data_IF_858000981190
#
_entry.id   IF_858000981190
#
_cell.length_a   1.000
_cell.length_b   1.000
_cell.length_c   1.000
_cell.angle_alpha   90.00
_cell.angle_beta   90.00
_cell.angle_gamma   90.00
#
_symmetry.space_group_name_H-M   'P 1'
#
loop_
_entity.id
_entity.type
_entity.pdbx_description
1 polymer ?
#
# COMPACT_ATOMS: atom_id res chain seq x y z
N UNK A 1 14.99 -7.06 -18.55
CA UNK A 1 13.97 -7.53 -18.08
C UNK A 1 13.60 -6.39 -17.42
N UNK A 2 12.95 -5.52 -17.61
CA UNK A 2 12.81 -4.12 -16.43
C UNK A 2 11.55 -4.25 -15.38
N UNK A 3 12.21 -4.43 -14.25
CA UNK A 3 11.92 -3.93 -13.46
C UNK A 3 12.27 -2.42 -12.40
N UNK A 4 11.21 -1.19 -12.70
CA UNK A 4 11.87 -0.20 -11.71
C UNK A 4 11.04 0.05 -10.26
N UNK A 5 12.29 -0.17 -9.47
CA UNK A 5 12.37 0.66 -8.25
C UNK A 5 12.66 1.84 -8.05
N UNK A 6 10.72 2.15 -7.50
CA UNK A 6 10.74 4.06 -7.09
C UNK A 6 10.84 3.88 -5.82
N UNK A 7 11.53 4.83 -4.96
CA UNK A 7 11.25 5.32 -3.76
C UNK A 7 10.60 6.90 -3.58
N UNK A 8 9.80 7.43 -3.70
CA UNK A 8 8.95 8.48 -2.72
C UNK A 8 9.48 8.79 -1.66
N UNK A 9 10.35 10.05 -1.48
CA UNK A 9 10.78 10.44 -0.37
C UNK A 9 10.54 11.97 -0.05
N UNK A 10 10.65 12.16 1.33
CA UNK A 10 10.23 13.57 1.96
C UNK A 10 11.03 12.99 3.51
N UNK A 11 12.10 14.31 3.59
CA UNK A 11 12.95 14.33 4.89
C UNK A 11 13.03 13.12 5.04
N UNK A 12 13.95 12.20 4.69
CA UNK A 12 14.05 10.58 4.69
C UNK A 12 15.32 10.67 5.16
N UNK A 13 16.44 11.46 5.63
CA UNK A 13 18.11 11.34 5.97
C UNK A 13 18.32 9.94 6.60
N UNK A 14 16.61 9.45 7.56
CA UNK A 14 17.91 9.12 8.83
C UNK A 14 17.41 7.45 8.41
N UNK A 15 17.01 6.71 7.23
CA UNK A 15 16.97 5.52 6.50
C UNK A 15 16.97 5.08 5.27
N UNK A 16 17.37 6.16 4.84
CA UNK A 16 17.76 6.59 3.37
C UNK A 16 19.27 5.62 2.91
N UNK A 17 20.43 5.74 3.61
CA UNK A 17 21.37 5.40 3.57
C UNK A 17 21.49 3.44 3.52
N UNK A 18 20.54 3.52 4.78
CA UNK A 18 20.58 1.81 4.54
C UNK A 18 19.70 1.19 3.71
N UNK A 19 18.64 1.92 3.18
CA UNK A 19 17.79 1.50 2.50
C UNK A 19 18.35 1.36 0.89
N UNK A 20 19.32 2.37 0.52
CA UNK A 20 20.03 2.77 -0.63
C UNK A 20 20.78 1.55 -0.43
N UNK A 21 21.63 0.93 0.79
CA UNK A 21 22.56 0.22 0.86
C UNK A 21 22.12 -1.06 0.46
N UNK A 22 20.49 -1.89 0.94
CA UNK A 22 20.00 -2.99 0.80
C UNK A 22 19.65 -2.97 -0.87
N UNK A 23 19.62 -2.42 -1.59
CA UNK A 23 19.12 -2.24 -3.10
C UNK A 23 20.26 -2.58 -3.48
N UNK A 24 21.99 -1.90 -3.19
CA UNK A 24 22.86 -2.28 -3.95
C UNK A 24 23.65 -3.47 -3.88
N UNK A 25 23.02 -4.47 -2.51
CA UNK A 25 23.14 -5.61 -1.98
C UNK A 25 22.43 -6.67 -2.50
N UNK A 26 21.31 -6.44 -3.40
CA UNK A 26 20.12 -7.35 -4.05
C UNK A 26 21.26 -8.42 -5.21
N UNK A 27 20.57 -9.78 -5.25
CA UNK A 27 21.24 -10.52 -6.14
C UNK A 27 21.14 -10.32 -7.51
N UNK A 28 19.78 -10.03 -7.64
CA UNK A 28 19.50 -9.31 -9.01
C UNK A 28 19.99 -7.59 -9.21
N UNK A 29 20.74 -7.18 -10.34
CA UNK A 29 21.38 -5.94 -10.98
C UNK A 29 20.74 -5.38 -11.70
N UNK A 30 19.85 -5.99 -12.41
CA UNK A 30 18.84 -5.81 -13.72
C UNK A 30 18.14 -4.99 -13.42
N UNK A 31 17.75 -3.58 -12.82
CA UNK A 31 17.01 -2.43 -12.20
C UNK A 31 17.43 -1.23 -12.81
N UNK A 32 16.27 -0.59 -12.87
CA UNK A 32 15.83 0.86 -13.05
C UNK A 32 15.79 1.25 -11.15
N UNK A 33 16.79 2.39 -11.06
CA UNK A 33 16.08 2.90 -9.56
C UNK A 33 15.80 4.21 -9.81
N UNK A 34 14.58 5.27 -9.37
CA UNK A 34 13.91 6.07 -9.78
C UNK A 34 13.74 6.65 -8.54
N UNK A 35 14.25 8.03 -8.24
CA UNK A 35 14.06 8.69 -6.90
C UNK A 35 13.14 9.95 -7.15
N UNK A 36 11.96 10.01 -6.31
CA UNK A 36 11.14 10.93 -6.24
C UNK A 36 11.22 11.86 -5.48
N UNK A 37 12.16 12.80 -5.12
CA UNK A 37 12.25 13.76 -3.98
C UNK A 37 11.10 14.75 -4.19
N UNK A 38 9.97 14.58 -2.88
CA UNK A 38 8.84 15.42 -2.64
C UNK A 38 8.65 16.77 -1.47
N UNK A 39 10.26 17.39 -2.47
CA UNK A 39 10.85 18.38 -1.79
C UNK A 39 11.70 18.41 -0.31
N UNK A 40 12.47 17.03 -0.35
CA UNK A 40 13.24 17.37 0.77
C UNK A 40 14.15 18.50 1.19
N UNK A 41 14.24 18.99 2.37
CA UNK A 41 15.51 20.45 3.20
C UNK A 41 16.25 19.53 3.97
N UNK A 42 16.03 18.15 4.28
CA UNK A 42 17.33 17.73 4.83
C UNK A 42 18.73 17.15 4.00
N UNK A 43 19.30 16.35 4.45
CA UNK A 43 20.08 15.61 3.89
C UNK A 43 19.91 14.50 3.21
N UNK A 44 18.74 14.40 2.78
CA UNK A 44 18.27 13.26 1.42
C UNK A 44 19.04 13.36 0.53
N UNK A 45 18.85 14.06 -0.03
CA UNK A 45 18.82 14.17 -1.47
C UNK A 45 21.03 13.52 -1.46
N UNK A 46 21.82 14.73 -0.84
CA UNK A 46 22.91 14.53 -0.19
C UNK A 46 23.68 13.05 -0.44
N UNK A 47 22.71 12.24 0.67
CA UNK A 47 22.86 10.48 1.01
C UNK A 47 22.82 10.00 -0.39
N UNK A 48 21.73 10.80 -1.14
CA UNK A 48 20.94 9.39 -2.69
C UNK A 48 22.36 9.97 -3.20
N UNK A 49 23.10 10.79 -3.46
CA UNK A 49 24.09 11.28 -4.74
C UNK A 49 25.05 10.49 -3.88
N UNK A 50 25.63 10.61 -2.81
CA UNK A 50 26.95 9.44 -2.41
C UNK A 50 26.67 7.87 -2.40
N UNK A 51 25.45 7.31 -2.05
CA UNK A 51 25.02 6.04 -1.97
C UNK A 51 24.81 5.42 -3.66
N UNK A 52 23.89 6.06 -3.79
CA UNK A 52 23.55 5.99 -5.76
C UNK A 52 23.51 6.84 -6.69
N UNK A 53 24.97 7.44 -7.18
CA UNK A 53 24.62 8.32 -7.89
C UNK A 53 24.31 8.10 -9.25
N UNK A 54 23.98 7.20 -9.89
CA UNK A 54 23.32 6.92 -10.73
C UNK A 54 22.20 6.61 -11.07
N UNK A 55 21.72 7.01 -9.55
CA UNK A 55 19.95 6.95 -9.28
C UNK A 55 19.22 8.27 -10.58
N UNK A 56 17.83 7.94 -11.06
CA UNK A 56 17.86 9.00 -11.54
C UNK A 56 16.76 9.90 -10.63
N UNK A 57 16.84 11.22 -10.16
CA UNK A 57 16.46 11.68 -9.45
C UNK A 57 15.30 12.59 -9.77
N UNK A 58 14.32 12.57 -9.48
CA UNK A 58 13.09 13.76 -9.81
C UNK A 58 12.82 14.79 -8.63
N UNK A 59 12.93 15.78 -8.97
CA UNK A 59 12.72 17.23 -7.94
C UNK A 59 10.84 17.81 -7.82
N UNK A 60 10.10 17.29 -6.93
CA UNK A 60 9.13 18.03 -6.91
C UNK A 60 9.57 19.25 -6.14
N UNK A 61 8.53 20.54 -6.18
CA UNK A 61 8.80 21.48 -5.57
C UNK A 61 8.09 21.83 -4.58
N UNK A 62 7.24 20.62 -4.11
CA UNK A 62 6.01 20.44 -3.04
C UNK A 62 5.98 18.91 -2.39
N UNK A 63 5.37 18.67 -1.71
CA UNK A 63 5.32 17.77 -1.20
C UNK A 63 4.38 17.50 -1.93
N UNK A 64 4.02 16.12 -2.89
CA UNK A 64 2.93 15.29 -3.45
C UNK A 64 2.47 14.24 -2.54
N UNK A 65 2.71 14.20 -1.30
CA UNK A 65 2.56 12.70 -1.22
C UNK A 65 2.54 11.79 -1.37
N UNK A 66 2.55 9.86 -1.20
CA UNK A 66 2.44 8.90 -1.75
C UNK A 66 2.07 8.68 -2.67
N UNK A 67 0.71 9.00 -3.05
CA UNK A 67 0.01 9.06 -4.21
C UNK A 67 0.44 9.88 -5.67
N UNK A 68 0.74 11.16 -5.62
CA UNK A 68 1.34 11.68 -6.42
C UNK A 68 2.70 11.71 -6.64
N UNK A 69 3.45 11.47 -5.67
CA UNK A 69 5.02 10.95 -5.89
C UNK A 69 4.83 9.91 -6.91
N UNK A 70 4.41 8.46 -6.50
CA UNK A 70 4.16 7.25 -7.16
C UNK A 70 3.51 7.74 -8.43
N UNK A 71 2.55 8.13 -8.51
CA UNK A 71 1.34 8.44 -9.77
C UNK A 71 3.00 9.09 -10.44
N UNK A 72 4.01 10.01 -10.58
CA UNK A 72 4.66 10.53 -11.11
C UNK A 72 5.56 9.09 -11.36
N UNK A 73 5.97 8.26 -10.58
CA UNK A 73 7.01 7.87 -10.37
C UNK A 73 6.82 6.39 -11.65
N UNK A 74 5.50 6.27 -11.84
CA UNK A 74 4.58 5.12 -12.90
C UNK A 74 4.93 5.25 -13.91
N UNK A 75 4.65 7.07 -14.13
CA UNK A 75 4.45 7.41 -15.58
C UNK A 75 5.82 7.60 -16.28
N UNK A 76 7.03 7.52 -15.13
CA UNK A 76 8.43 7.75 -15.92
C UNK A 76 8.65 6.44 -16.02
N UNK A 77 8.48 5.45 -15.30
CA UNK A 77 8.86 3.65 -15.11
C UNK A 77 9.51 3.66 -16.35
N UNK A 78 10.41 2.75 -16.62
CA UNK A 78 10.40 2.08 -17.95
C UNK A 78 9.98 0.84 -17.89
N UNK A 79 10.20 -0.43 -16.60
CA UNK A 79 10.07 -1.42 -15.81
C UNK A 79 8.24 -1.68 -16.44
N UNK A 80 8.06 -3.26 -17.27
CA UNK A 80 6.84 -3.60 -17.23
C UNK A 80 6.67 -3.98 -16.00
N UNK A 81 7.36 -4.14 -14.62
CA UNK A 81 6.88 -4.27 -12.78
C UNK A 81 7.64 -2.79 -12.55
N UNK A 82 6.32 -2.44 -11.69
CA UNK A 82 6.75 -1.05 -10.75
C UNK A 82 6.75 -1.66 -9.16
N UNK A 83 7.78 -1.01 -8.25
CA UNK A 83 7.88 -1.41 -6.85
C UNK A 83 7.99 -0.11 -6.41
N UNK A 84 6.87 0.37 -5.76
CA UNK A 84 7.40 1.06 -4.62
C UNK A 84 7.85 0.58 -3.45
N UNK A 85 9.09 1.63 -3.02
CA UNK A 85 10.21 1.36 -1.88
C UNK A 85 9.67 2.45 -0.95
N UNK A 86 9.06 2.03 0.16
CA UNK A 86 9.43 3.27 1.30
C UNK A 86 10.86 3.27 1.72
N UNK A 87 10.95 4.60 1.93
CA UNK A 87 12.97 4.61 2.27
C UNK A 87 12.98 4.16 3.92
N UNK A 88 12.27 3.93 4.35
CA UNK A 88 12.26 2.72 5.63
C UNK A 88 11.90 1.25 5.96
N UNK A 89 11.90 0.81 5.05
CA UNK A 89 11.95 -0.70 4.47
C UNK A 89 13.43 -1.00 3.62
N UNK A 90 13.78 -1.97 4.68
CA UNK A 90 14.93 -2.77 4.23
C UNK A 90 15.03 -4.27 3.59
N UNK A 91 14.73 -4.26 2.70
CA UNK A 91 15.01 -5.66 1.95
C UNK A 91 15.96 -6.54 1.72
N UNK A 92 15.59 -8.07 1.60
CA UNK A 92 16.96 -8.88 2.11
C UNK A 92 17.63 -8.78 0.50
N UNK A 93 18.59 -9.95 0.57
CA UNK A 93 19.42 -9.73 -0.91
C UNK A 93 18.36 -10.31 -1.83
N UNK A 94 17.78 -11.27 -1.96
CA UNK A 94 17.08 -11.68 -2.67
C UNK A 94 15.52 -11.47 -2.85
N UNK A 95 15.09 -10.10 -2.34
CA UNK A 95 13.84 -9.76 -2.28
C UNK A 95 13.36 -9.69 -3.63
N UNK A 96 13.83 -8.64 -4.53
CA UNK A 96 13.72 -8.13 -5.77
C UNK A 96 13.56 -9.50 -6.60
N UNK A 97 14.29 -10.49 -6.79
CA UNK A 97 14.31 -11.92 -7.32
C UNK A 97 13.27 -12.29 -6.84
N UNK A 98 12.86 -12.71 -5.64
CA UNK A 98 11.84 -13.43 -5.47
C UNK A 98 10.55 -13.17 -5.62
N UNK A 99 10.41 -11.78 -5.30
CA UNK A 99 9.34 -10.99 -6.21
C UNK A 99 8.71 -11.43 -7.44
N UNK A 100 10.01 -10.61 -7.85
CA UNK A 100 9.47 -10.72 -10.20
C UNK A 100 9.20 -12.49 -10.01
N UNK A 101 10.55 -13.54 -9.61
CA UNK A 101 9.82 -14.96 -10.16
C UNK A 101 8.34 -15.26 -9.96
N UNK A 102 7.90 -14.56 -8.16
CA UNK A 102 6.81 -14.66 -7.81
C UNK A 102 5.12 -14.16 -8.76
N UNK A 103 5.70 -12.91 -9.46
CA UNK A 103 4.99 -12.18 -10.24
C UNK A 103 4.36 -12.94 -11.28
N UNK A 104 5.43 -13.72 -11.59
CA UNK A 104 5.62 -14.05 -13.61
C UNK A 104 4.70 -15.82 -13.25
N UNK A 105 4.50 -15.91 -12.05
CA UNK A 105 3.94 -17.56 -12.26
C UNK A 105 2.40 -17.91 -13.09
N UNK A 106 1.46 -16.38 -13.18
CA UNK A 106 0.47 -16.57 -13.49
C UNK A 106 -0.07 -14.96 -14.41
N UNK A 107 -0.78 -15.41 -15.36
CA UNK A 107 -0.72 -13.87 -16.37
C UNK A 107 -1.28 -12.94 -15.33
N UNK A 108 -2.71 -13.73 -14.54
CA UNK A 108 -3.61 -12.65 -13.85
C UNK A 108 -2.89 -11.99 -12.65
N UNK A 109 -1.53 -12.24 -12.14
CA UNK A 109 -1.14 -11.63 -10.65
C UNK A 109 -0.99 -10.40 -10.87
N UNK A 110 -1.19 -9.58 -10.48
CA UNK A 110 -1.35 -8.24 -10.57
C UNK A 110 -0.40 -7.55 -9.67
N UNK A 111 -0.26 -8.10 -8.48
CA UNK A 111 0.51 -7.63 -7.49
C UNK A 111 1.11 -8.65 -6.22
N UNK A 112 2.17 -8.56 -5.67
CA UNK A 112 2.86 -9.04 -4.58
C UNK A 112 3.26 -8.59 -3.42
N UNK A 113 2.78 -9.36 -2.37
CA UNK A 113 3.35 -8.76 -0.89
C UNK A 113 4.55 -9.74 -0.49
N UNK A 114 5.55 -8.95 -0.06
CA UNK A 114 6.62 -10.02 0.91
C UNK A 114 6.09 -10.22 1.72
N UNK A 115 7.01 -11.04 2.29
CA UNK A 115 7.09 -11.15 4.28
C UNK A 115 7.50 -10.15 4.80
N UNK A 116 6.84 -8.56 5.42
CA UNK A 116 7.38 -7.54 6.30
C UNK A 116 7.12 -7.95 7.37
N UNK A 117 8.82 -7.99 7.85
CA UNK A 117 8.83 -7.95 9.45
C UNK A 117 9.07 -6.63 10.07
N UNK A 118 8.90 -6.32 11.79
CA UNK A 118 9.49 -5.13 11.84
C UNK A 118 11.07 -5.02 12.28
N UNK A 119 11.81 -3.97 11.68
CA UNK A 119 12.91 -3.41 11.82
C UNK A 119 12.38 -2.53 13.62
N UNK A 120 13.53 -2.95 14.42
CA UNK A 120 13.56 -1.85 15.97
C UNK A 120 14.98 -0.84 15.51
N UNK A 121 14.61 0.50 15.02
CA UNK A 121 15.25 1.14 14.99
C UNK A 121 15.82 1.81 16.35
N UNK A 122 15.72 1.73 17.72
CA UNK A 122 16.51 2.05 18.53
C UNK A 122 17.65 1.10 19.08
N UNK A 123 17.38 -0.52 19.00
CA UNK A 123 18.81 -1.59 19.23
C UNK A 123 19.02 -1.47 17.58
N UNK A 124 18.87 -0.91 16.87
CA UNK A 124 19.33 -1.40 15.25
C UNK A 124 19.23 -2.91 14.91
N UNK A 125 17.80 -3.65 15.21
CA UNK A 125 18.40 -5.20 14.69
C UNK A 125 16.90 -5.46 14.15
N UNK A 126 16.65 -6.97 13.71
CA UNK A 126 15.76 -7.26 12.37
C UNK A 126 15.14 -7.75 13.39
N UNK A 127 13.75 -8.20 13.40
CA UNK A 127 12.79 -8.93 14.65
C UNK A 127 12.27 -9.98 14.13
N UNK A 128 11.49 -10.65 14.59
CA UNK A 128 10.79 -11.87 14.39
C UNK A 128 9.21 -11.38 14.23
N UNK A 129 8.73 -10.25 14.56
CA UNK A 129 7.48 -9.74 14.63
C UNK A 129 7.20 -9.45 13.24
N UNK A 130 5.81 -9.54 12.70
CA UNK A 130 5.48 -9.42 11.29
C UNK A 130 5.14 -7.73 11.34
N UNK A 131 4.99 -7.57 10.21
CA UNK A 131 4.43 -6.04 10.22
C UNK A 131 3.69 -6.52 9.24
N UNK A 132 3.90 -7.37 7.66
CA UNK A 132 2.42 -7.25 6.75
C UNK A 132 3.00 -8.79 6.10
N UNK A 133 1.91 -9.47 5.96
CA UNK A 133 2.02 -10.61 5.07
C UNK A 133 0.87 -10.69 3.40
N UNK A 134 0.59 -9.38 4.40
CA UNK A 134 -0.65 -8.54 2.61
C UNK A 134 -1.76 -8.53 3.85
N UNK A 135 -2.63 -7.40 2.80
CA UNK A 135 -3.84 -6.73 3.26
C UNK A 135 -5.14 -8.13 3.37
N UNK A 136 -6.15 -8.24 4.67
CA UNK A 136 -7.06 -8.32 4.63
C UNK A 136 -8.23 -7.37 5.38
N UNK A 137 -9.47 -7.98 5.46
CA UNK A 137 -10.67 -7.07 5.82
C UNK A 137 -11.64 -8.10 7.11
N UNK A 138 -11.79 -7.10 7.45
CA UNK A 138 -12.74 -7.29 8.91
C UNK A 138 -14.17 -7.25 7.94
N UNK A 139 -15.10 -7.53 8.49
CA UNK A 139 -16.84 -7.44 8.08
C UNK A 139 -17.22 -5.75 8.01
N UNK A 140 -16.98 -5.85 9.20
CA UNK A 140 -17.05 -4.06 8.91
C UNK A 140 -16.28 -3.38 8.26
N UNK A 141 -15.38 -3.45 7.08
CA UNK A 141 -14.76 -2.73 6.11
C UNK A 141 -13.38 -2.26 7.06
N UNK A 142 -13.21 -2.76 8.27
CA UNK A 142 -11.79 -2.03 8.57
C UNK A 142 -10.70 -3.19 7.95
N UNK A 143 -10.22 -2.57 6.89
CA UNK A 143 -8.39 -2.89 6.34
C UNK A 143 -7.33 -3.00 7.48
N UNK A 144 -6.82 -4.50 7.50
CA UNK A 144 -5.60 -4.57 8.36
C UNK A 144 -4.57 -5.27 7.46
N UNK A 145 -3.17 -5.47 8.37
CA UNK A 145 -2.11 -6.06 7.79
C UNK A 145 -2.31 -7.10 8.52
N UNK A 146 -1.98 -8.79 7.61
CA UNK A 146 -2.19 -9.64 8.10
C UNK A 146 -1.17 -10.43 8.94
N UNK A 147 -1.04 -10.84 10.09
CA UNK A 147 -0.05 -11.19 10.95
C UNK A 147 0.78 -9.84 11.57
N UNK A 148 0.43 -8.64 11.59
CA UNK A 148 0.93 -7.35 12.17
C UNK A 148 0.70 -7.86 13.69
N UNK A 149 2.16 -7.49 14.21
CA UNK A 149 1.90 -7.78 15.62
C UNK A 149 2.47 -9.02 16.00
N UNK A 150 1.94 -10.17 15.37
CA UNK A 150 2.44 -11.27 15.77
C UNK A 150 3.66 -11.88 15.11
N UNK A 151 4.04 -12.76 16.35
CA UNK A 151 5.74 -13.62 16.24
C UNK A 151 5.99 -14.49 14.93
N UNK A 152 6.40 -14.32 13.85
CA UNK A 152 6.50 -15.02 12.91
C UNK A 152 7.61 -16.36 13.81
N UNK A 153 6.94 -17.86 14.18
CA UNK A 153 7.03 -19.00 14.23
C UNK A 153 7.43 -19.97 12.83
N UNK A 154 7.34 -19.69 11.64
CA UNK A 154 6.75 -20.11 10.23
C UNK A 154 5.19 -20.21 10.36
N UNK A 155 4.53 -19.55 10.95
CA UNK A 155 2.93 -19.99 10.35
C UNK A 155 2.57 -18.87 9.35
N UNK A 156 3.69 -18.49 8.31
CA UNK A 156 3.42 -17.62 7.44
C UNK A 156 4.24 -18.06 6.06
N UNK A 157 5.07 -19.46 6.10
CA UNK A 157 5.99 -20.10 5.30
C UNK A 157 5.04 -20.54 4.06
N UNK A 158 3.85 -20.44 3.87
CA UNK A 158 3.23 -20.99 2.78
C UNK A 158 2.97 -19.49 1.65
N UNK A 159 2.53 -19.82 0.54
CA UNK A 159 1.96 -19.11 -0.57
C UNK A 159 0.46 -18.73 -0.53
N UNK A 160 0.07 -18.01 -0.32
CA UNK A 160 -1.00 -17.63 -0.40
C UNK A 160 -2.21 -16.54 -1.55
N UNK A 161 -3.17 -16.37 -1.92
CA UNK A 161 -3.49 -15.35 -2.13
C UNK A 161 -3.70 -15.02 -0.97
N UNK A 162 -4.22 -13.39 -1.07
CA UNK A 162 -4.36 -12.24 -0.51
C UNK A 162 -4.88 -11.10 -1.01
N UNK A 163 -5.53 -10.12 -0.22
CA UNK A 163 -6.34 -9.65 -0.55
C UNK A 163 -5.68 -7.97 -1.63
N UNK A 164 -4.53 -7.49 -1.17
CA UNK A 164 -3.90 -6.75 -1.69
C UNK A 164 -2.11 -6.73 -0.71
N UNK A 165 -1.37 -6.02 -0.90
CA UNK A 165 0.12 -6.16 -0.92
C UNK A 165 0.39 -4.89 -0.06
N UNK A 166 0.75 -4.49 1.20
CA UNK A 166 1.43 -2.88 1.70
C UNK A 166 1.70 -2.58 1.22
N UNK A 167 1.71 -0.92 1.08
CA UNK A 167 2.54 0.24 0.18
C UNK A 167 3.71 0.02 0.36
N UNK A 168 4.41 -0.42 1.32
CA UNK A 168 5.71 -0.53 1.66
C UNK A 168 7.00 -0.68 0.98
N UNK A 169 6.08 -2.04 0.50
CA UNK A 169 7.22 -2.93 -0.87
C UNK A 169 6.71 -3.34 -1.27
N UNK A 170 5.16 -3.59 -2.44
CA UNK A 170 4.57 -4.26 -3.08
C UNK A 170 5.35 -4.30 -4.55
N UNK A 171 5.25 -5.75 -5.10
CA UNK A 171 5.29 -5.40 -6.71
C UNK A 171 4.42 -5.12 -7.52
N UNK A 172 4.21 -4.53 -8.17
CA UNK A 172 3.12 -4.16 -9.21
C UNK A 172 3.18 -4.70 -10.70
N UNK A 173 2.41 -5.22 -11.45
CA UNK A 173 2.28 -5.62 -12.85
C UNK A 173 1.20 -3.85 -13.45
N UNK A 174 2.68 -3.69 -14.00
CA UNK A 174 2.19 -2.36 -15.06
C UNK A 174 1.18 -2.34 -15.94
N UNK A 175 0.50 -3.72 -16.35
CA UNK A 175 -0.39 -3.82 -16.94
C UNK A 175 -1.53 -3.93 -15.96
N UNK A 176 -1.55 -4.13 -15.08
CA UNK A 176 -2.93 -4.25 -14.15
C UNK A 176 -2.59 -2.50 -13.19
N UNK A 177 -1.68 -2.05 -13.57
CA UNK A 177 -1.81 -0.60 -12.86
C UNK A 177 -3.21 0.17 -14.31
N UNK A 178 -2.59 0.32 -15.22
CA UNK A 178 -2.90 0.59 -16.41
C UNK A 178 -4.16 0.25 -16.63
N UNK A 179 -4.84 -0.86 -16.41
CA UNK A 179 -6.40 -1.34 -16.34
C UNK A 179 -6.90 -0.94 -15.14
N UNK A 180 -6.67 -1.01 -14.05
CA UNK A 180 -7.18 -0.01 -12.90
C UNK A 180 -7.00 1.29 -12.80
N UNK A 181 -6.31 1.94 -13.24
CA UNK A 181 -6.52 3.77 -13.54
C UNK A 181 -7.61 4.08 -13.50
N UNK A 182 -7.94 5.15 -12.81
CA UNK A 182 -9.35 6.17 -13.77
C UNK A 182 -8.66 7.28 -13.33
N UNK A 183 -9.06 8.55 -14.31
CA UNK A 183 -8.60 9.65 -14.52
C UNK A 183 -7.00 10.09 -14.87
N UNK A 184 -6.18 8.80 -15.62
CA UNK A 184 -4.78 9.17 -15.57
C UNK A 184 -4.18 8.95 -14.26
N UNK A 185 -4.81 8.74 -13.10
CA UNK A 185 -4.56 8.38 -11.79
C UNK A 185 -3.99 6.82 -11.21
N UNK A 186 -3.05 6.36 -10.85
CA UNK A 186 -3.07 4.68 -10.52
C UNK A 186 -3.40 4.65 -8.98
N UNK A 187 -2.79 5.90 -8.55
CA UNK A 187 -2.93 6.11 -6.86
C UNK A 187 -4.07 7.19 -7.26
N UNK A 188 -5.39 7.22 -6.78
CA UNK A 188 -6.05 8.61 -6.47
C UNK A 188 -5.93 9.72 -5.70
N UNK A 189 -5.22 10.56 -6.56
CA UNK A 189 -4.35 11.86 -5.32
C UNK A 189 -5.21 12.18 -4.19
N UNK A 190 -6.25 12.58 -4.06
CA UNK A 190 -6.64 12.81 -2.88
C UNK A 190 -6.76 11.81 -1.73
N UNK A 191 -6.35 10.82 -2.02
CA UNK A 191 -5.66 10.07 -1.01
C UNK A 191 -4.28 10.68 -0.51
N UNK A 192 -3.76 10.90 -1.07
CA UNK A 192 -2.68 10.85 -0.65
C UNK A 192 -1.64 10.75 -0.27
N UNK A 193 -2.03 10.19 1.12
CA UNK A 193 -0.91 8.66 1.93
C UNK A 193 -2.17 8.32 3.00
N UNK A 194 -1.28 6.82 3.42
CA UNK A 194 -2.71 5.64 3.82
C UNK A 194 -4.04 5.18 3.43
N UNK A 195 -4.17 4.17 2.81
CA UNK A 195 -5.28 3.32 2.71
C UNK A 195 -5.00 3.41 0.91
N UNK A 196 -4.27 4.14 0.32
CA UNK A 196 -4.05 4.33 -1.25
C UNK A 196 -3.69 3.07 -1.75
N UNK A 197 -2.94 2.14 -1.03
CA UNK A 197 -2.59 0.27 -1.29
C UNK A 197 -3.59 -0.22 -1.22
N UNK A 198 -4.62 -0.03 0.00
CA UNK A 198 -5.74 -0.72 0.07
C UNK A 198 -6.62 -0.20 -0.96
N UNK A 199 -7.01 0.78 -1.89
CA UNK A 199 -8.11 1.09 -2.41
C UNK A 199 -6.96 0.36 -4.09
N UNK A 200 -5.87 0.36 -4.39
CA UNK A 200 -5.63 -0.30 -5.39
C UNK A 200 -5.49 -1.54 -5.62
N UNK A 201 -5.24 -2.11 -4.75
CA UNK A 201 -6.21 -3.50 -4.52
C UNK A 201 -7.56 -3.58 -4.36
N UNK A 202 -8.24 -2.82 -3.82
CA UNK A 202 -9.80 -3.47 -4.34
C UNK A 202 -10.03 -3.16 -5.91
N UNK A 203 -9.85 -1.99 -6.16
CA UNK A 203 -9.72 -2.21 -8.07
C UNK A 203 -9.14 -3.36 -8.84
N UNK A 204 -7.97 -3.73 -8.26
CA UNK A 204 -7.40 -4.64 -8.76
C UNK A 204 -8.48 -5.77 -8.43
N UNK A 205 -9.07 -6.14 -7.62
CA UNK A 205 -9.82 -7.16 -7.06
C UNK A 205 -10.81 -6.78 -7.82
N UNK A 206 -11.57 -5.62 -8.35
CA UNK A 206 -12.77 -5.84 -9.09
C UNK A 206 -12.52 -5.71 -10.50
N UNK A 207 -11.23 -5.92 -11.02
CA UNK A 207 -10.89 -6.28 -11.95
C UNK A 207 -10.41 -7.86 -12.22
N UNK A 208 -10.59 -8.47 -11.65
CA UNK A 208 -10.10 -10.08 -11.36
C UNK A 208 -8.49 -10.05 -11.37
N UNK A 209 -7.72 -8.94 -11.03
CA UNK A 209 -6.34 -9.42 -10.50
C UNK A 209 -6.29 -10.06 -9.06
N UNK A 210 -5.41 -10.55 -9.29
CA UNK A 210 -4.73 -11.27 -8.06
C UNK A 210 -3.61 -10.77 -7.21
N UNK A 211 -3.42 -10.92 -6.09
CA UNK A 211 -2.34 -10.52 -4.94
C UNK A 211 -2.03 -12.23 -4.38
N UNK A 212 -0.26 -12.00 -4.69
CA UNK A 212 0.13 -13.37 -4.00
C UNK A 212 0.78 -12.62 -3.01
N UNK A 213 0.92 -13.54 -1.86
CA UNK A 213 2.12 -13.64 -0.68
C UNK A 213 3.42 -14.30 -0.90
N UNK A 214 4.11 -13.84 -1.37
CA UNK A 214 5.68 -14.30 -1.59
C UNK A 214 6.65 -14.82 0.01
N UNK A 215 6.80 -15.61 0.50
CA UNK A 215 6.86 -15.61 1.61
C UNK A 215 8.61 -15.70 1.90
N UNK A 216 9.51 -15.71 0.77
CA UNK A 216 10.60 -15.70 0.44
C UNK A 216 11.28 -14.70 0.14
N UNK A 217 10.59 -13.67 -0.28
CA UNK A 217 10.76 -12.48 -0.34
C UNK A 217 10.20 -11.22 0.85
N UNK A 218 11.65 -11.56 1.69
CA UNK A 218 11.79 -11.01 2.94
C UNK A 218 12.23 -9.35 3.30
N UNK A 219 11.55 -8.31 4.00
CA UNK A 219 11.97 -7.09 4.29
C UNK A 219 11.66 -6.63 5.74
N UNK A 220 12.73 -5.98 6.00
CA UNK A 220 12.47 -5.55 7.49
C UNK A 220 12.01 -3.90 7.70
N UNK A 221 10.62 -3.63 8.25
CA UNK A 221 9.65 -2.62 7.73
C UNK A 221 10.11 -1.69 9.38
N UNK A 222 10.58 -0.20 9.49
CA UNK A 222 10.62 0.71 10.88
C UNK A 222 9.41 0.77 11.07
N UNK A 223 8.39 1.15 10.46
CA UNK A 223 6.96 1.51 10.55
C UNK A 223 6.87 2.49 11.83
N UNK A 224 6.80 3.66 11.74
CA UNK A 224 6.37 4.22 12.87
C UNK A 224 5.07 4.53 13.42
N UNK A 225 3.89 4.02 12.54
CA UNK A 225 2.65 4.09 11.93
C UNK A 225 1.97 2.80 12.44
N UNK A 226 1.11 2.76 13.36
CA UNK A 226 0.67 1.85 13.76
C UNK A 226 -1.35 2.06 14.43
N UNK A 227 -2.51 1.19 14.35
CA UNK A 227 -3.17 1.52 15.13
C UNK A 227 -3.17 1.63 16.36
N UNK A 228 -2.57 1.47 16.64
CA UNK A 228 -2.48 1.45 18.05
C UNK A 228 -1.80 2.41 19.23
N UNK A 229 -1.07 3.55 18.12
CA UNK A 229 -0.53 4.20 18.46
C UNK A 229 -1.02 5.81 18.14
N UNK A 230 -2.73 5.87 18.03
CA UNK A 230 -3.49 6.61 16.89
C UNK A 230 -2.96 8.49 17.91
N UNK A 231 -3.32 8.36 19.34
CA UNK A 231 -3.17 9.29 19.72
C UNK A 231 -1.64 10.32 20.02
N UNK A 232 -0.59 10.04 19.26
CA UNK A 232 0.78 9.82 18.65
C UNK A 232 0.95 10.19 17.57
N UNK A 233 0.02 10.07 16.69
CA UNK A 233 -0.23 10.27 15.40
C UNK A 233 -0.41 11.95 15.25
N UNK A 234 0.28 12.66 14.00
CA UNK A 234 -0.41 13.68 14.03
C UNK A 234 -1.41 14.10 13.00
N UNK A 235 -1.92 15.15 13.39
CA UNK A 235 -3.63 15.69 13.04
C UNK A 235 -3.77 15.39 11.69
N UNK A 236 -2.66 15.72 10.63
CA UNK A 236 -3.14 15.39 8.98
C UNK A 236 -3.09 14.03 9.22
N UNK A 237 -2.23 12.69 9.71
CA UNK A 237 -2.33 11.17 9.22
C UNK A 237 -3.94 10.79 10.14
N UNK A 238 -4.21 11.50 10.95
CA UNK A 238 -5.41 10.86 11.75
C UNK A 238 -6.85 11.33 11.22
N UNK A 239 -6.91 12.41 10.64
CA UNK A 239 -7.53 13.09 9.41
C UNK A 239 -7.81 12.18 8.04
N UNK A 240 -6.87 11.95 7.78
CA UNK A 240 -6.88 10.96 6.56
C UNK A 240 -6.76 9.44 6.55
N UNK A 241 -6.90 9.07 7.82
CA UNK A 241 -7.17 8.18 8.26
C UNK A 241 -8.75 7.41 7.98
N UNK A 242 -9.44 8.90 8.50
CA UNK A 242 -10.93 8.79 8.37
C UNK A 242 -11.83 9.08 7.40
N UNK A 243 -10.99 9.78 6.43
CA UNK A 243 -11.16 10.48 5.19
C UNK A 243 -11.05 9.54 4.58
N UNK A 244 -9.90 8.65 3.82
CA UNK A 244 -9.71 7.52 3.17
C UNK A 244 -10.18 6.26 3.83
N UNK A 245 -10.76 6.01 4.96
CA UNK A 245 -11.55 5.03 5.32
C UNK A 245 -12.58 5.30 4.46
N UNK A 246 -13.63 6.33 4.41
CA UNK A 246 -15.10 7.05 3.76
C UNK A 246 -14.71 6.69 2.67
N UNK A 247 -13.57 7.38 1.68
CA UNK A 247 -13.49 7.00 0.31
C UNK A 247 -13.54 5.83 -0.25
N UNK A 248 -12.37 4.37 1.16
CA UNK A 248 -12.47 3.39 0.00
C UNK A 248 -14.15 2.37 -0.21
N UNK A 249 -14.90 2.94 0.72
CA UNK A 249 -16.37 2.34 1.38
C UNK A 249 -17.13 2.98 -0.01
N UNK A 250 -17.14 4.36 0.01
CA UNK A 250 -18.13 5.25 -1.28
C UNK A 250 -17.80 4.86 -2.62
N UNK A 251 -16.11 4.42 -2.60
CA UNK A 251 -16.04 4.02 -3.90
C UNK A 251 -15.84 2.53 -4.31
N UNK A 252 -15.64 2.02 -3.67
CA UNK A 252 -15.36 0.36 -3.72
C UNK A 252 -16.60 -0.56 -3.15
N UNK A 253 -17.36 -0.58 -2.42
CA UNK A 253 -18.61 -1.61 -1.82
C UNK A 253 -19.60 -1.74 -2.79
N UNK A 254 -19.79 -2.89 -3.09
CA UNK A 254 -20.81 -3.31 -4.27
C UNK A 254 -22.04 -3.21 -3.22
N UNK A 255 -23.22 -2.81 -4.00
CA UNK A 255 -24.57 -2.83 -3.05
C UNK A 255 -25.17 -4.11 -2.47
N UNK A 256 -24.85 -5.28 -3.07
CA UNK A 256 -24.86 -6.79 -2.35
C UNK A 256 -24.27 -6.72 -1.43
N UNK A 257 -22.55 -6.50 -1.05
CA UNK A 257 -22.14 -6.33 0.02
C UNK A 257 -22.19 -5.88 1.49
N UNK A 258 -23.10 -4.18 0.75
CA UNK A 258 -23.53 -3.28 2.04
C UNK A 258 -24.87 -3.68 2.30
N UNK A 259 -25.57 -4.41 1.17
CA UNK A 259 -26.91 -4.78 2.43
C UNK A 259 -26.86 -6.05 3.04
N UNK A 260 -25.98 -7.03 2.74
CA UNK A 260 -25.17 -8.21 3.52
C UNK A 260 -24.64 -7.86 4.80
N UNK A 261 -23.37 -6.86 4.61
CA UNK A 261 -22.47 -6.78 5.76
C UNK A 261 -23.09 -5.35 6.61
N UNK A 262 -23.78 -4.22 5.98
CA UNK A 262 -24.34 -3.00 6.31
C UNK A 262 -24.67 -3.43 8.03
N UNK A 263 -25.10 -4.17 8.67
CA UNK A 263 -25.37 -4.11 9.79
C UNK A 263 -24.17 -4.42 11.23
N UNK A 264 -22.72 -4.38 9.92
CA UNK A 264 -21.35 -4.66 10.77
C UNK A 264 -20.56 -3.20 10.37
N UNK A 265 -20.85 -2.76 9.05
CA UNK A 265 -19.98 -1.33 8.51
C UNK A 265 -20.99 -0.33 9.24
N UNK A 266 -22.30 -0.20 9.39
CA UNK A 266 -23.21 0.99 9.55
C UNK A 266 -22.90 1.43 11.11
N UNK A 267 -22.71 0.51 11.82
CA UNK A 267 -22.89 1.04 13.43
C UNK A 267 -20.89 1.48 13.75
N UNK A 268 -20.78 0.48 13.09
CA UNK A 268 -18.72 1.13 13.56
C UNK A 268 -18.56 2.20 12.64
N UNK A 269 -19.24 2.53 11.58
CA UNK A 269 -18.68 4.03 10.94
C UNK A 269 -19.53 5.11 11.89
N UNK A 270 -20.89 4.76 12.66
CA UNK A 270 -21.76 5.63 13.31
C UNK A 270 -20.61 5.98 14.65
N UNK A 271 -20.01 4.82 15.08
CA UNK A 271 -19.15 4.88 16.18
C UNK A 271 -17.45 5.69 16.22
N UNK A 272 -17.41 5.60 15.07
CA UNK A 272 -15.80 6.31 14.31
C UNK A 272 -16.34 8.43 14.43
N UNK A 273 -17.80 8.30 13.81
CA UNK A 273 -18.32 9.76 13.46
C UNK A 273 -18.86 10.02 14.89
N UNK A 274 -19.23 9.37 15.63
CA UNK A 274 -19.58 9.84 17.39
C UNK A 274 -18.12 10.08 17.82
N UNK A 275 -16.97 8.93 17.86
CA UNK A 275 -15.84 9.93 18.22
C UNK A 275 -15.00 10.86 17.99
N UNK A 276 -14.93 11.08 16.41
CA UNK A 276 -14.74 12.17 15.77
C UNK A 276 -15.37 13.84 16.08
N UNK A 277 -16.85 13.29 16.69
CA UNK A 277 -17.43 14.64 17.07
C UNK A 277 -16.84 15.41 18.43
N UNK A 278 -17.05 14.00 19.28
CA UNK A 278 -16.94 14.17 20.90
C UNK A 278 -15.45 13.95 21.20
N UNK A 279 -14.48 13.01 20.30
CA UNK A 279 -13.23 12.66 21.26
C UNK A 279 -12.62 13.23 20.58
N UNK A 280 -12.02 13.40 19.19
CA UNK A 280 -11.25 13.66 18.37
C UNK A 280 -11.79 14.20 17.23
N UNK A 281 -11.71 15.53 17.36
CA UNK A 281 -12.09 16.80 16.70
C UNK A 281 -11.58 17.15 15.42
N UNK A 282 -10.55 16.85 15.62
CA UNK A 282 -8.91 17.07 14.77
C UNK A 282 -9.49 16.47 13.27
N UNK A 283 -9.92 15.73 13.35
CA UNK A 283 -10.31 14.43 12.25
C UNK A 283 -11.61 15.13 11.45
N UNK A 284 -12.57 16.25 12.12
CA UNK A 284 -13.63 16.76 11.37
C UNK A 284 -13.93 17.48 10.24
N UNK A 285 -12.42 17.73 9.45
CA UNK A 285 -12.28 18.14 8.23
C UNK A 285 -12.40 17.30 6.81
N UNK A 286 -11.98 15.68 7.32
CA UNK A 286 -12.62 14.52 6.43
C UNK A 286 -13.72 14.42 6.26
N UNK A 287 -14.71 14.59 7.01
CA UNK A 287 -16.24 14.20 6.09
C UNK A 287 -16.84 15.79 5.54
N UNK A 288 -16.38 17.12 5.68
CA UNK A 288 -16.07 18.16 5.15
C UNK A 288 -15.49 18.06 3.63
N UNK A 289 -14.74 17.06 3.66
CA UNK A 289 -14.16 16.87 2.53
C UNK A 289 -14.90 16.04 1.23
N UNK A 290 -15.77 14.69 1.92
CA UNK A 290 -15.76 14.17 1.56
C UNK A 290 -17.65 14.01 0.70
N UNK A 291 -18.47 15.23 1.69
CA UNK A 291 -19.71 16.55 1.45
C UNK A 291 -19.03 17.16 0.10
N UNK A 292 -17.96 18.02 -0.01
CA UNK A 292 -17.04 19.11 -0.90
C UNK A 292 -17.01 18.05 -2.18
N UNK A 293 -16.65 17.24 -2.01
CA UNK A 293 -16.19 15.97 -3.28
C UNK A 293 -17.20 14.80 -3.79
N UNK A 294 -18.23 14.59 -3.11
CA UNK A 294 -19.19 13.83 -2.82
C UNK A 294 -19.51 13.51 -4.48
N UNK A 295 -19.64 14.41 -5.34
CA UNK A 295 -19.61 13.95 -7.04
C UNK A 295 -18.44 13.23 -7.74
N UNK A 296 -17.32 13.74 -7.65
CA UNK A 296 -16.01 13.05 -7.55
C UNK A 296 -15.69 11.86 -7.74
N UNK A 297 -16.52 11.74 -5.93
CA UNK A 297 -16.47 10.15 -5.48
C UNK A 297 -17.36 9.34 -6.19
N UNK A 298 -18.81 9.44 -6.18
CA UNK A 298 -20.18 8.91 -6.94
C UNK A 298 -19.40 8.57 -8.01
N UNK A 299 -18.66 9.73 -9.25
CA UNK A 299 -18.17 9.46 -10.42
C UNK A 299 -17.24 8.56 -10.43
N UNK A 300 -16.07 8.46 -9.63
CA UNK A 300 -15.29 7.56 -9.73
C UNK A 300 -15.60 5.85 -9.16
N UNK A 301 -16.93 5.98 -8.50
CA UNK A 301 -17.34 4.51 -8.03
C UNK A 301 -17.96 3.87 -9.75
N UNK A 302 -18.62 4.45 -9.87
CA UNK A 302 -19.51 4.56 -11.13
C UNK A 302 -18.31 4.09 -12.14
N UNK A 303 -16.89 4.07 -12.62
CA UNK A 303 -16.02 3.52 -12.58
C UNK A 303 -15.76 2.55 -12.93
N UNK A 304 -15.49 2.62 -11.50
CA UNK A 304 -14.71 1.10 -10.47
C UNK A 304 -15.98 0.21 -11.07
N UNK A 305 -17.33 0.60 -10.72
CA UNK A 305 -18.79 -0.87 -10.63
C UNK A 305 -19.11 -0.98 -12.30
N UNK A 306 -18.88 -0.03 -13.27
CA UNK A 306 -19.15 -0.37 -15.06
C UNK A 306 -17.96 -1.00 -15.57
N UNK A 307 -16.87 -1.37 -14.72
CA UNK A 307 -16.04 -2.00 -14.99
C UNK A 307 -15.48 -3.49 -14.42
N UNK A 308 -16.30 -3.33 -13.44
CA UNK A 308 -16.12 -5.02 -12.20
C UNK A 308 -16.62 -6.05 -13.24
N UNK A 309 -15.57 -7.16 -12.94
CA UNK A 309 -15.42 -8.15 -13.82
C UNK A 309 -15.86 -9.52 -13.04
N UNK A 310 -16.02 -9.84 -11.53
CA UNK A 310 -15.92 -10.15 -10.36
C UNK A 310 -17.68 -10.36 -10.13
N UNK A 311 -18.10 -11.24 -10.15
CA UNK A 311 -19.53 -11.79 -9.54
C UNK A 311 -18.97 -10.89 -7.82
N UNK A 312 -20.70 -10.93 -7.28
CA UNK A 312 -20.83 -10.20 -6.15
C UNK A 312 -20.38 -11.23 -4.94
N UNK A 313 -20.42 -12.78 -5.04
CA UNK A 313 -19.98 -14.21 -4.13
C UNK A 313 -18.38 -13.88 -4.01
N UNK A 314 -17.77 -13.73 -4.66
CA UNK A 314 -16.03 -13.55 -5.13
C UNK A 314 -15.57 -12.96 -4.49
N UNK A 315 -16.24 -11.35 -4.86
CA UNK A 315 -15.86 -10.07 -3.78
C UNK A 315 -16.06 -10.33 -2.31
N UNK A 316 -16.93 -11.01 -1.61
CA UNK A 316 -17.13 -11.50 -0.47
C UNK A 316 -16.76 -11.53 -0.05
N UNK A 317 -16.30 -12.87 -0.36
CA UNK A 317 -14.81 -13.79 0.39
C UNK A 317 -13.58 -13.30 1.04
N UNK A 318 -13.52 -11.81 0.84
CA UNK A 318 -12.23 -11.24 1.31
C UNK A 318 -13.04 -10.20 2.68
N UNK A 319 -14.17 -10.38 2.89
CA UNK A 319 -14.67 -9.79 3.83
C UNK A 319 -14.81 -10.65 5.38
N UNK A 320 -14.08 -10.53 6.56
CA UNK A 320 -14.49 -11.49 7.33
C UNK A 320 -13.50 -12.15 7.62
N UNK A 321 -13.75 -13.89 8.01
CA UNK A 321 -12.91 -14.44 9.05
C UNK A 321 -11.79 -14.76 7.85
N UNK A 322 -11.50 -14.86 6.63
CA UNK A 322 -10.64 -15.34 5.77
C UNK A 322 -9.18 -14.34 5.69
N UNK A 323 -8.34 -14.51 6.27
CA UNK A 323 -7.00 -13.30 6.15
C UNK A 323 -6.57 -14.01 4.50
N UNK A 324 -6.17 -14.93 4.02
CA UNK A 324 -6.09 -15.64 3.30
C UNK A 324 -6.96 -16.79 2.51
N UNK A 325 -6.28 -17.02 1.32
CA UNK A 325 -7.24 -17.90 0.41
C UNK A 325 -5.39 -19.01 -0.21
N UNK A 326 -5.92 -20.19 0.55
CA UNK A 326 -4.72 -21.21 -0.12
C UNK A 326 -4.11 -21.39 -1.32
N UNK A 327 -3.35 -21.17 -2.22
CA UNK A 327 -3.17 -21.67 -3.70
C UNK A 327 -3.26 -23.33 -3.85
N UNK A 328 -3.93 -23.65 -4.26
CA UNK A 328 -4.01 -25.39 -4.65
C UNK A 328 -3.17 -25.52 -5.66
N UNK A 329 -2.34 -26.38 -5.00
CA UNK A 329 -1.02 -26.69 -5.80
C UNK A 329 -1.35 -27.78 -6.63
#
# INVERSE_FOLDING_TARGET
MNLTVCIVTWNSQKYMRRCLRCLREQTMKDFELLIIDNASFDKTLDIIQQEYPTANIVKNDKNLGFCGGHNLGINLSKGDFYMPLNPDVFIEKNFLENMLLAIKSEKRIGMISGKLLRFNPVKNEKTDIVDSTGIYFMKNRRSLDRGAEEKDIGQYNNKEYVFGASGAAPLYNKQMLNDIKINNEYFLEYFFAYREDVDLAWRAQHRNWKCIYCPSAVAFHVRHNTPLKRSEMSVAVNMHSVKNRLLLELQNETWYALLRDGIFIVPYDLMIFIAVLFKERTSLPAFKFIVKNFRKIMWIRRQIMNRNLIDNRKMIQWFGRKKSIPIQQ
#
